data_IF_744404056282
#
_entry.id   IF_744404056282
#
_cell.length_a   1.000
_cell.length_b   1.000
_cell.length_c   1.000
_cell.angle_alpha   90.00
_cell.angle_beta   90.00
_cell.angle_gamma   90.00
#
_symmetry.space_group_name_H-M   'P 1'
#
loop_
_entity.id
_entity.type
_entity.pdbx_description
1 polymer ?
#
# COMPACT_ATOMS: atom_id res chain seq x y z
N UNK A 1 -14.44 14.67 -5.87
CA UNK A 1 -13.89 14.00 -5.49
C UNK A 1 -13.31 14.53 -5.08
N UNK A 2 -12.62 14.27 -4.71
CA UNK A 2 -12.28 14.52 -4.37
C UNK A 2 -11.84 13.20 -4.06
N UNK A 3 -11.15 13.25 -4.19
CA UNK A 3 -10.59 13.25 -3.10
C UNK A 3 -9.91 12.83 -3.36
N UNK A 4 -9.09 12.92 -3.06
CA UNK A 4 -8.34 12.56 -2.57
C UNK A 4 -7.94 11.83 -1.92
N UNK A 5 -7.24 12.27 -2.00
CA UNK A 5 -6.11 11.71 -1.04
C UNK A 5 -6.23 10.50 -0.93
N UNK A 6 -6.33 10.17 -1.91
CA UNK A 6 -6.39 8.51 -2.07
C UNK A 6 -5.30 7.70 -1.77
N UNK A 7 -4.04 8.05 -1.46
CA UNK A 7 -2.73 7.15 -1.00
C UNK A 7 -3.40 6.86 0.49
N UNK A 8 -4.22 8.18 1.45
CA UNK A 8 -4.21 7.73 2.50
C UNK A 8 -5.47 7.23 3.26
N UNK A 9 -6.39 6.49 2.13
CA UNK A 9 -7.33 5.74 2.52
C UNK A 9 -7.29 5.30 4.00
N UNK A 10 -8.28 5.15 4.92
CA UNK A 10 -8.27 4.79 6.38
C UNK A 10 -9.23 3.35 5.75
N UNK A 11 -8.29 2.36 6.77
CA UNK A 11 -9.16 1.15 6.68
C UNK A 11 -9.04 0.83 8.47
N UNK A 12 -10.50 0.41 8.54
CA UNK A 12 -10.61 -0.54 9.58
C UNK A 12 -10.33 -2.21 9.78
N UNK A 13 -9.69 -2.64 10.50
CA UNK A 13 -9.83 -4.10 10.78
C UNK A 13 -9.68 -4.19 12.34
N UNK A 14 -10.59 -4.86 12.87
CA UNK A 14 -10.86 -5.03 14.15
C UNK A 14 -10.57 -4.26 15.57
N UNK A 15 -11.27 -3.16 15.09
CA UNK A 15 -11.31 -2.26 15.61
C UNK A 15 -10.09 -0.98 15.79
N UNK A 16 -9.47 -1.60 14.65
CA UNK A 16 -8.07 -1.24 14.29
C UNK A 16 -8.01 -0.33 13.32
N UNK A 17 -7.19 0.77 12.62
CA UNK A 17 -7.24 1.52 11.84
C UNK A 17 -5.27 1.45 11.61
N UNK A 18 -5.71 1.36 9.78
CA UNK A 18 -4.49 1.40 9.38
C UNK A 18 -4.16 2.01 8.01
N UNK A 19 -3.41 2.53 8.13
CA UNK A 19 -3.22 3.49 6.13
C UNK A 19 -1.99 2.54 5.50
N UNK A 20 -2.28 2.73 4.35
CA UNK A 20 -0.61 2.51 3.46
C UNK A 20 0.11 3.02 3.52
N UNK A 21 1.62 2.69 3.17
CA UNK A 21 2.71 3.51 3.52
C UNK A 21 3.33 4.26 2.17
N UNK A 22 2.19 4.07 1.16
CA UNK A 22 3.04 4.34 -0.19
C UNK A 22 2.44 5.37 -0.56
N UNK A 23 3.51 6.26 -1.07
CA UNK A 23 3.00 7.96 -1.38
C UNK A 23 3.22 7.77 -2.67
N UNK A 24 2.85 8.98 -3.65
CA UNK A 24 3.56 9.44 -4.74
C UNK A 24 2.64 8.97 -6.43
N UNK A 25 3.37 9.42 -7.23
CA UNK A 25 2.33 8.95 -8.47
C UNK A 25 2.62 7.76 -9.21
N UNK A 26 1.42 7.25 -10.16
CA UNK A 26 1.76 6.33 -10.66
C UNK A 26 2.39 7.17 -12.56
N UNK A 27 3.47 6.70 -12.88
CA UNK A 27 4.18 7.00 -13.94
C UNK A 27 4.02 6.51 -15.34
N UNK A 28 3.75 6.82 -16.36
CA UNK A 28 3.54 6.21 -17.67
C UNK A 28 4.48 4.78 -17.77
N UNK A 29 5.63 5.32 -17.09
CA UNK A 29 7.30 5.33 -17.77
C UNK A 29 7.10 3.37 -17.01
N UNK A 30 6.85 3.69 -15.76
CA UNK A 30 7.22 2.75 -14.56
C UNK A 30 5.49 1.57 -14.89
N UNK A 31 4.71 2.28 -15.40
CA UNK A 31 3.67 1.25 -15.56
C UNK A 31 4.39 0.27 -16.99
N UNK A 32 4.70 0.63 -17.97
CA UNK A 32 5.42 0.00 -19.29
C UNK A 32 6.69 -0.71 -18.86
N UNK A 33 7.41 -0.61 -18.02
CA UNK A 33 8.72 -1.26 -17.56
C UNK A 33 7.80 -2.26 -16.77
N UNK A 34 6.66 -1.78 -15.76
CA UNK A 34 6.22 -3.22 -14.99
C UNK A 34 5.46 -4.28 -15.64
N UNK A 35 4.72 -3.39 -16.89
CA UNK A 35 4.00 -4.95 -17.82
C UNK A 35 5.10 -5.15 -18.62
N UNK A 36 6.10 -4.86 -18.94
CA UNK A 36 7.19 -5.90 -19.58
C UNK A 36 7.32 -6.77 -19.02
N UNK A 37 8.05 -6.66 -17.59
CA UNK A 37 8.56 -7.64 -16.27
C UNK A 37 7.29 -8.69 -16.10
N UNK A 38 6.11 -8.14 -16.02
CA UNK A 38 5.08 -9.06 -16.01
C UNK A 38 4.94 -10.15 -17.54
N UNK A 39 4.66 -9.49 -18.76
CA UNK A 39 4.45 -10.47 -19.32
C UNK A 39 5.79 -11.55 -19.91
N UNK A 40 7.24 -11.07 -19.96
CA UNK A 40 8.13 -11.39 -19.97
C UNK A 40 8.29 -12.65 -18.98
N UNK A 41 7.92 -12.93 -17.79
CA UNK A 41 7.74 -13.70 -16.86
C UNK A 41 6.12 -14.82 -16.96
N UNK A 42 5.45 -14.05 -17.27
CA UNK A 42 4.15 -14.56 -17.79
C UNK A 42 3.47 -14.47 -18.87
N UNK A 43 4.23 -14.99 -19.53
CA UNK A 43 3.28 -14.89 -21.73
C UNK A 43 2.55 -15.35 -21.48
N UNK A 44 1.72 -15.90 -20.82
CA UNK A 44 0.24 -16.46 -21.58
C UNK A 44 -1.00 -15.36 -21.41
N UNK A 45 -0.66 -14.54 -20.28
CA UNK A 45 -1.86 -13.18 -20.11
C UNK A 45 -2.15 -12.95 -21.49
N UNK A 46 -3.51 -12.58 -21.55
CA UNK A 46 -4.19 -12.00 -22.63
C UNK A 46 -3.70 -10.25 -22.34
N UNK A 47 -3.88 -9.38 -23.95
CA UNK A 47 -3.66 -7.98 -23.60
C UNK A 47 -5.06 -7.46 -22.72
N UNK A 48 -6.14 -7.81 -22.97
CA UNK A 48 -7.01 -7.87 -22.20
C UNK A 48 -6.77 -7.30 -20.77
N UNK A 49 -6.05 -7.96 -20.15
CA UNK A 49 -5.77 -8.10 -18.36
C UNK A 49 -4.66 -6.58 -18.22
N UNK A 50 -3.74 -6.85 -18.92
CA UNK A 50 -3.26 -5.24 -18.46
C UNK A 50 -3.98 -3.98 -18.99
N UNK A 51 -5.03 -3.53 -19.79
CA UNK A 51 -5.93 -2.84 -20.01
C UNK A 51 -6.63 -2.78 -18.63
N UNK A 52 -7.43 -3.67 -18.23
CA UNK A 52 -7.84 -3.29 -16.68
C UNK A 52 -6.86 -3.09 -15.95
N UNK A 53 -6.20 -4.19 -15.66
CA UNK A 53 -4.59 -3.82 -14.77
C UNK A 53 -4.70 -2.42 -15.14
N UNK A 54 -4.13 -1.08 -16.05
CA UNK A 54 -4.35 -0.42 -15.60
C UNK A 54 -4.92 0.77 -15.15
N UNK A 55 -6.32 0.32 -15.64
CA UNK A 55 -7.40 1.01 -15.03
C UNK A 55 -7.72 1.07 -13.82
N UNK A 56 -7.14 -0.19 -13.01
CA UNK A 56 -7.49 -0.69 -11.57
C UNK A 56 -6.52 0.07 -10.88
N UNK A 57 -4.89 0.01 -11.42
CA UNK A 57 -4.06 0.46 -10.97
C UNK A 57 -4.61 2.29 -10.98
N UNK A 58 -5.28 2.97 -11.38
CA UNK A 58 -5.66 4.08 -11.78
C UNK A 58 -6.42 4.45 -10.49
N UNK A 59 -7.51 3.76 -10.20
CA UNK A 59 -8.86 3.75 -9.43
C UNK A 59 -8.27 3.90 -8.01
N UNK A 60 -7.19 2.03 -8.04
CA UNK A 60 -7.00 2.33 -6.48
C UNK A 60 -5.67 3.01 -5.88
N UNK A 61 -5.46 4.47 -6.78
CA UNK A 61 -4.62 4.70 -6.29
C UNK A 61 -2.71 4.53 -5.91
N UNK A 62 -2.63 3.76 -7.12
CA UNK A 62 -0.74 3.35 -6.77
C UNK A 62 0.12 3.66 -7.27
N UNK A 63 1.09 3.71 -6.20
CA UNK A 63 2.26 4.59 -6.71
C UNK A 63 3.14 3.98 -7.31
N UNK A 64 4.40 4.20 -8.03
CA UNK A 64 5.12 4.28 -8.74
C UNK A 64 5.95 2.85 -8.24
N UNK A 65 6.60 3.16 -6.62
CA UNK A 65 7.23 2.38 -5.87
C UNK A 65 5.90 0.86 -5.18
N UNK A 66 4.89 1.52 -5.16
CA UNK A 66 3.56 0.15 -4.90
C UNK A 66 3.14 -0.88 -6.10
N UNK A 67 3.45 -0.33 -7.05
CA UNK A 67 3.68 -1.23 -8.44
C UNK A 67 4.72 -2.01 -8.42
N UNK A 68 6.07 -1.34 -8.77
CA UNK A 68 7.27 -2.19 -8.47
C UNK A 68 7.08 -3.23 -7.12
N UNK A 69 7.08 -2.55 -6.25
CA UNK A 69 7.02 -3.62 -5.44
C UNK A 69 6.09 -4.80 -5.19
N UNK A 70 5.13 -4.41 -5.77
CA UNK A 70 4.18 -5.74 -5.99
C UNK A 70 4.42 -6.86 -7.20
N UNK A 71 5.10 -5.79 -8.43
CA UNK A 71 5.63 -7.22 -9.28
C UNK A 71 6.61 -7.45 -8.79
N UNK A 72 7.39 -7.03 -7.94
CA UNK A 72 9.05 -7.51 -7.30
C UNK A 72 8.06 -9.24 -6.93
N UNK A 73 7.03 -8.77 -5.73
CA UNK A 73 6.70 -9.55 -5.28
C UNK A 73 5.43 -11.28 -5.97
N UNK A 74 5.31 -10.59 -6.91
CA UNK A 74 4.31 -11.19 -7.91
C UNK A 74 5.55 -12.71 -8.69
N UNK A 75 6.77 -11.88 -9.26
CA UNK A 75 7.62 -12.54 -9.88
C UNK A 75 8.46 -13.56 -8.93
N UNK A 76 9.35 -12.91 -7.52
CA UNK A 76 9.54 -13.52 -6.32
C UNK A 76 8.95 -14.95 -6.27
N UNK A 77 7.51 -14.63 -5.78
CA UNK A 77 6.55 -15.75 -4.81
C UNK A 77 5.51 -16.31 -5.56
N UNK A 78 5.03 -15.55 -6.74
CA UNK A 78 3.63 -16.25 -7.28
C UNK A 78 4.71 -17.56 -7.84
N UNK A 79 3.74 -19.09 -7.74
CA UNK A 79 3.94 -20.19 -8.33
C UNK A 79 3.09 -20.80 -9.40
N UNK A 80 2.50 -20.14 -10.01
CA UNK A 80 1.36 -20.46 -11.04
C UNK A 80 1.85 -19.46 -12.10
N UNK A 81 1.09 -20.03 -13.29
CA UNK A 81 1.55 -19.75 -14.53
C UNK A 81 0.68 -18.39 -14.68
N UNK A 82 0.09 -18.09 -14.48
CA UNK A 82 -1.52 -17.37 -14.40
C UNK A 82 -1.68 -16.51 -13.25
N UNK A 83 -1.45 -15.29 -13.04
CA UNK A 83 -1.61 -14.53 -11.75
C UNK A 83 -2.63 -13.69 -12.13
N UNK A 84 -3.72 -13.04 -10.77
CA UNK A 84 -5.13 -12.33 -11.29
C UNK A 84 -4.69 -10.95 -11.03
N UNK A 85 -5.35 -10.08 -11.41
CA UNK A 85 -5.56 -9.32 -11.00
C UNK A 85 -5.14 -8.82 -9.41
N UNK A 86 -6.22 -9.52 -8.70
CA UNK A 86 -5.69 -9.96 -7.04
C UNK A 86 -4.70 -10.10 -6.76
N UNK A 87 -3.77 -11.00 -7.15
CA UNK A 87 -2.85 -10.65 -6.94
C UNK A 87 -1.55 -9.82 -6.73
N UNK A 88 -1.85 -8.78 -7.67
CA UNK A 88 -1.10 -7.64 -7.92
C UNK A 88 -1.67 -6.46 -7.37
N UNK A 89 -3.48 -6.31 -7.52
CA UNK A 89 -4.01 -5.19 -6.72
C UNK A 89 -3.95 -5.00 -4.89
N UNK A 90 -3.62 -6.60 -4.56
CA UNK A 90 -4.23 -6.48 -3.19
C UNK A 90 -2.27 -6.08 -2.44
N UNK A 91 -1.64 -5.92 -3.11
CA UNK A 91 -0.25 -6.21 -2.51
C UNK A 91 -0.16 -4.36 -1.96
N UNK A 92 0.34 -4.31 -0.66
CA UNK A 92 0.20 -2.85 -0.02
C UNK A 92 1.06 -3.06 1.60
N UNK A 93 1.90 -1.86 1.77
CA UNK A 93 2.52 -2.19 3.08
C UNK A 93 1.57 -1.12 3.65
N UNK A 94 0.94 -1.48 4.86
CA UNK A 94 0.03 -0.56 5.84
C UNK A 94 0.61 -0.61 6.88
N UNK A 95 0.53 0.78 7.94
CA UNK A 95 0.78 0.45 9.11
C UNK A 95 -0.33 0.64 9.88
N UNK A 96 -0.09 0.35 11.26
CA UNK A 96 -0.93 0.44 12.36
C UNK A 96 -1.37 2.00 12.98
N UNK A 97 -2.70 2.51 12.58
CA UNK A 97 -2.31 4.53 13.31
C UNK A 97 -2.73 3.72 15.08
N UNK A 98 -2.73 4.65 15.51
CA UNK A 98 -3.19 4.88 16.71
C UNK A 98 -3.75 5.69 17.14
N UNK A 99 -4.63 6.72 18.16
CA UNK A 99 -5.20 7.41 18.79
C UNK A 99 -4.28 8.27 19.46
N UNK A 100 -4.16 9.33 20.50
CA UNK A 100 -4.15 9.66 21.48
C UNK A 100 -4.09 8.63 22.97
N UNK A 101 -5.17 8.09 22.66
CA UNK A 101 -6.09 7.01 24.04
C UNK A 101 -5.20 6.15 24.31
N UNK A 102 -5.17 5.34 22.78
CA UNK A 102 -4.12 3.80 22.71
C UNK A 102 -2.63 4.07 22.99
N UNK A 103 -1.85 5.41 21.90
CA UNK A 103 -0.68 5.82 22.56
C UNK A 103 0.05 5.57 24.48
N UNK A 104 -1.24 6.52 25.00
CA UNK A 104 -1.57 6.68 26.46
C UNK A 104 -1.33 5.38 27.12
N UNK A 105 -2.71 4.40 26.69
CA UNK A 105 -2.41 3.27 27.37
C UNK A 105 -1.11 2.60 26.97
N UNK A 106 -0.33 2.57 25.99
CA UNK A 106 0.75 1.75 26.13
C UNK A 106 1.85 2.17 26.61
N UNK A 107 1.78 3.43 26.87
CA UNK A 107 2.63 4.21 27.28
C UNK A 107 2.71 3.70 29.48
N UNK A 108 1.52 3.62 29.58
CA UNK A 108 0.90 3.44 31.07
C UNK A 108 1.38 2.04 31.33
N UNK A 109 1.80 0.86 30.33
CA UNK A 109 1.34 -0.15 30.55
C UNK A 109 3.12 -0.49 30.58
N UNK A 110 4.09 0.35 30.46
CA UNK A 110 5.21 0.36 29.58
C UNK A 110 5.66 -0.26 29.06
N UNK A 111 5.02 -0.25 27.51
CA UNK A 111 5.05 -0.81 26.55
C UNK A 111 5.74 -0.31 25.32
N UNK A 112 5.84 0.92 25.63
CA UNK A 112 5.84 2.44 24.89
C UNK A 112 6.69 3.30 25.33
N UNK A 113 7.24 4.31 24.64
CA UNK A 113 7.24 6.10 25.01
C UNK A 113 6.91 6.79 24.02
N UNK A 114 6.51 7.88 24.23
CA UNK A 114 6.24 9.12 23.42
C UNK A 114 7.10 8.73 21.98
N UNK A 115 8.19 8.47 22.15
CA UNK A 115 9.57 8.77 21.40
C UNK A 115 9.76 7.72 19.87
N UNK A 116 8.62 6.86 20.94
CA UNK A 116 8.77 5.30 19.67
C UNK A 116 7.61 5.81 18.85
N UNK A 117 6.83 6.99 18.77
CA UNK A 117 5.99 7.21 17.71
C UNK A 117 6.02 8.49 16.85
N UNK A 118 5.35 8.10 15.57
CA UNK A 118 5.69 9.62 14.97
C UNK A 118 4.04 10.29 14.77
N UNK A 119 3.80 11.59 14.74
CA UNK A 119 2.72 12.42 14.19
C UNK A 119 2.02 12.16 12.47
N UNK A 120 1.17 11.92 12.31
CA UNK A 120 0.87 11.82 11.07
C UNK A 120 -0.76 12.45 11.22
N UNK A 121 -1.20 12.95 10.35
CA UNK A 121 -2.56 14.02 9.92
C UNK A 121 -3.26 13.48 8.69
N UNK A 122 -4.50 12.91 9.30
CA UNK A 122 -5.74 12.20 8.07
C UNK A 122 -6.75 12.86 8.14
N UNK A 123 -6.94 13.72 7.24
CA UNK A 123 -8.75 14.26 7.36
C UNK A 123 -8.44 15.54 8.39
N UNK A 124 -7.15 16.21 8.49
CA UNK A 124 -7.20 16.73 9.40
C UNK A 124 -7.29 16.73 11.16
N UNK A 125 -7.24 15.26 11.32
CA UNK A 125 -6.76 14.46 12.68
C UNK A 125 -5.61 14.24 12.53
N UNK A 126 -5.02 13.57 13.67
CA UNK A 126 -4.39 14.12 14.19
C UNK A 126 -3.70 12.60 15.18
N UNK A 127 -3.28 11.40 14.42
CA UNK A 127 -2.80 9.90 14.71
C UNK A 127 -0.95 9.87 14.81
N UNK A 128 -1.56 8.66 15.51
CA UNK A 128 0.05 8.54 15.89
C UNK A 128 0.40 6.80 15.03
N UNK A 129 1.58 6.67 14.87
CA UNK A 129 2.56 5.65 14.00
C UNK A 129 3.62 5.78 14.93
N UNK A 130 4.17 3.90 14.95
CA UNK A 130 5.28 3.47 15.27
C UNK A 130 6.63 4.08 14.24
N UNK A 131 7.58 4.14 15.04
CA UNK A 131 8.88 4.63 14.04
C UNK A 131 9.21 3.45 13.78
N UNK A 132 9.39 2.23 13.78
CA UNK A 132 9.52 1.60 13.58
C UNK A 132 8.84 0.74 12.05
N UNK A 133 7.57 1.00 12.51
CA UNK A 133 6.87 0.70 11.31
C UNK A 133 6.80 0.90 9.83
N UNK A 134 7.19 2.37 10.44
CA UNK A 134 6.81 3.35 9.41
C UNK A 134 8.16 3.13 8.04
N UNK A 135 9.21 3.00 8.57
CA UNK A 135 10.27 2.38 7.66
C UNK A 135 10.31 1.36 7.10
N UNK A 136 10.82 1.48 6.04
CA UNK A 136 10.77 -0.05 5.01
C UNK A 136 11.78 -0.11 3.81
#
# INVERSE_FOLDING_TARGET
>A
MSLHKSSQALSKTNDEYSITTYTGELTQENVVRNFARIKACFPAISPEFYKILLERLKEKGFSDERLSDSVNNLIDNFQYPNPTLANILSFDRKVKILDYNQVCTLIGKHEATFNDFSKIYIDEKMFYVRKSEKEF
#
